data_IF_389704668628
#
_entry.id   IF_389704668628
#
_cell.length_a   1.000
_cell.length_b   1.000
_cell.length_c   1.000
_cell.angle_alpha   90.00
_cell.angle_beta   90.00
_cell.angle_gamma   90.00
#
_symmetry.space_group_name_H-M   'P 1'
#
loop_
_entity.id
_entity.type
_entity.pdbx_description
1 polymer ?
#
# COMPACT_ATOMS: atom_id res chain seq x y z
N UNK A 1 3.16 48.69 -7.11
CA UNK A 1 2.09 48.73 -8.40
C UNK A 1 2.08 47.07 -8.29
N UNK A 2 0.63 47.03 -8.06
CA UNK A 2 -0.07 45.82 -8.71
C UNK A 2 -0.71 46.11 -9.24
N UNK A 3 -1.27 45.04 -10.41
CA UNK A 3 -2.10 44.04 -10.34
C UNK A 3 -1.47 42.94 -11.68
N UNK A 4 -2.18 42.13 -11.24
CA UNK A 4 -2.66 40.45 -11.91
C UNK A 4 -1.52 39.83 -12.49
N UNK A 5 -2.20 38.70 -12.62
CA UNK A 5 -3.15 38.06 -12.36
C UNK A 5 -3.22 36.75 -11.63
N UNK A 6 -4.35 35.85 -11.12
CA UNK A 6 -4.71 34.68 -10.20
C UNK A 6 -4.02 33.72 -10.85
N UNK A 7 -4.36 33.52 -11.94
CA UNK A 7 -3.73 32.79 -13.53
C UNK A 7 -1.99 32.76 -13.27
N UNK A 8 -1.06 33.36 -12.54
CA UNK A 8 0.33 33.00 -12.22
C UNK A 8 0.47 32.21 -11.07
N UNK A 9 -0.44 32.35 -10.34
CA UNK A 9 -0.79 30.79 -9.31
C UNK A 9 -0.77 29.66 -9.72
N UNK A 10 -1.65 29.50 -10.47
CA UNK A 10 -1.60 28.23 -11.48
C UNK A 10 -0.50 27.61 -12.70
N UNK A 11 0.31 28.73 -13.01
CA UNK A 11 1.43 28.41 -13.56
C UNK A 11 2.55 27.55 -12.88
N UNK A 12 2.55 28.60 -11.50
CA UNK A 12 3.20 28.46 -10.32
C UNK A 12 3.17 27.08 -9.83
N UNK A 13 1.85 26.59 -9.87
CA UNK A 13 1.42 25.06 -9.51
C UNK A 13 1.45 24.12 -10.04
N UNK A 14 1.42 24.33 -11.39
CA UNK A 14 1.77 23.45 -12.17
C UNK A 14 3.68 23.46 -12.73
N UNK A 15 4.43 24.41 -11.96
CA UNK A 15 5.84 24.43 -12.26
C UNK A 15 6.05 23.49 -11.08
N UNK A 16 5.54 24.00 -9.73
CA UNK A 16 5.76 23.02 -8.70
C UNK A 16 5.10 21.19 -8.78
N UNK A 17 3.78 21.11 -9.26
CA UNK A 17 3.77 19.98 -9.91
C UNK A 17 4.58 18.73 -11.16
N UNK A 18 5.74 19.12 -10.96
CA UNK A 18 7.28 18.03 -11.15
C UNK A 18 7.31 17.44 -9.75
N UNK A 19 5.99 16.39 -10.48
CA UNK A 19 6.94 14.88 -10.23
C UNK A 19 7.28 13.97 -10.25
N UNK A 20 8.67 14.77 -8.96
CA UNK A 20 10.08 14.67 -9.89
C UNK A 20 10.32 13.19 -9.99
N UNK A 21 10.20 12.79 -11.23
CA UNK A 21 11.07 11.91 -11.86
C UNK A 21 12.43 12.35 -12.63
N UNK A 22 13.18 11.82 -11.70
CA UNK A 22 14.76 12.04 -12.08
C UNK A 22 14.95 11.26 -13.44
N UNK A 23 15.08 12.74 -14.42
CA UNK A 23 15.23 12.35 -15.79
C UNK A 23 15.87 10.76 -16.22
N UNK A 24 17.05 10.63 -15.22
CA UNK A 24 17.86 9.56 -15.92
C UNK A 24 17.40 8.18 -14.57
N UNK A 25 16.78 8.49 -14.02
CA UNK A 25 16.10 7.05 -13.09
C UNK A 25 14.58 6.75 -12.60
N UNK A 26 13.96 7.20 -13.13
CA UNK A 26 12.86 6.91 -13.19
C UNK A 26 12.02 6.64 -11.74
N UNK A 27 12.33 6.90 -10.52
CA UNK A 27 11.97 6.63 -9.23
C UNK A 27 11.14 7.54 -8.93
N UNK A 28 9.99 7.09 -8.36
CA UNK A 28 8.99 7.76 -7.54
C UNK A 28 9.25 8.11 -5.98
N UNK A 29 9.52 8.84 -5.20
CA UNK A 29 10.00 9.66 -4.15
C UNK A 29 8.97 9.69 -3.41
N UNK A 30 8.38 9.21 -2.45
CA UNK A 30 7.62 8.82 -1.44
C UNK A 30 7.18 10.05 0.01
N UNK A 31 9.07 9.82 0.74
CA UNK A 31 9.48 10.41 1.61
C UNK A 31 11.13 11.08 1.23
N UNK A 32 11.19 12.44 1.00
CA UNK A 32 12.30 13.26 1.51
C UNK A 32 12.60 13.80 2.55
N UNK A 33 13.85 13.50 3.06
CA UNK A 33 14.72 13.81 3.95
C UNK A 33 15.47 15.13 3.64
N UNK A 34 15.78 16.08 4.54
CA UNK A 34 16.20 17.29 3.79
C UNK A 34 17.05 17.64 5.21
N UNK A 35 17.46 19.24 4.90
CA UNK A 35 18.86 19.59 5.73
C UNK A 35 18.41 21.45 5.61
N UNK A 36 18.22 22.13 6.72
CA UNK A 36 17.79 23.30 6.19
C UNK A 36 18.53 24.40 7.62
N UNK A 37 19.18 25.04 7.59
CA UNK A 37 19.82 25.43 8.68
C UNK A 37 20.31 24.82 10.10
N UNK A 38 20.89 24.46 9.42
CA UNK A 38 21.60 23.00 10.74
C UNK A 38 20.19 22.33 11.32
N UNK A 39 19.00 21.98 10.98
CA UNK A 39 17.88 21.27 11.52
C UNK A 39 17.42 20.42 10.57
N UNK A 40 17.16 18.93 10.67
CA UNK A 40 16.44 18.01 9.60
C UNK A 40 15.25 17.71 9.72
N UNK A 41 14.69 17.75 8.43
CA UNK A 41 13.32 17.73 8.12
C UNK A 41 13.06 16.43 7.38
N UNK A 42 11.93 15.65 7.67
CA UNK A 42 11.11 14.68 7.17
C UNK A 42 9.99 15.24 6.09
N UNK A 43 10.02 14.96 4.89
CA UNK A 43 8.23 15.24 4.16
C UNK A 43 7.97 14.23 3.40
N UNK A 44 6.78 13.96 3.74
CA UNK A 44 5.69 13.15 3.61
C UNK A 44 4.88 13.77 3.28
N UNK A 45 4.45 13.11 1.98
CA UNK A 45 3.00 13.78 1.56
C UNK A 45 2.77 15.35 1.24
N UNK A 46 3.68 16.07 1.10
CA UNK A 46 3.79 17.25 1.41
C UNK A 46 3.98 18.33 2.33
N UNK A 47 3.90 16.83 3.82
CA UNK A 47 4.03 17.42 5.27
C UNK A 47 5.11 18.11 5.51
N UNK A 48 5.88 18.69 6.95
CA UNK A 48 6.97 18.45 7.17
C UNK A 48 7.62 18.77 8.02
N UNK A 49 7.89 17.46 8.94
CA UNK A 49 8.01 17.42 10.45
C UNK A 49 9.93 17.58 10.88
N UNK A 50 10.37 18.64 11.54
CA UNK A 50 11.16 18.72 12.17
C UNK A 50 11.99 17.26 13.37
N UNK A 51 12.97 16.84 13.18
CA UNK A 51 13.69 15.74 13.47
C UNK A 51 14.64 16.20 14.71
N UNK A 52 14.14 16.04 15.44
CA UNK A 52 15.28 16.19 16.99
C UNK A 52 16.31 15.08 16.93
N UNK A 53 17.62 15.92 17.17
CA UNK A 53 19.05 15.63 16.90
C UNK A 53 19.32 14.54 18.27
N UNK A 54 20.55 13.26 18.17
CA UNK A 54 20.10 11.86 17.58
C UNK A 54 20.03 10.79 18.69
N UNK A 55 19.74 9.97 18.36
CA UNK A 55 19.32 8.85 18.97
C UNK A 55 19.00 7.42 18.00
N UNK A 56 19.04 7.55 16.91
CA UNK A 56 19.06 6.88 15.97
C UNK A 56 20.14 6.89 14.96
N UNK A 57 20.64 5.62 14.18
CA UNK A 57 21.33 5.54 13.32
C UNK A 57 20.75 6.55 12.19
N UNK A 58 21.71 6.98 11.37
CA UNK A 58 21.46 8.13 10.65
C UNK A 58 20.18 7.33 9.05
N UNK A 59 18.94 7.88 9.27
CA UNK A 59 17.78 7.56 8.92
C UNK A 59 17.69 7.45 7.57
N UNK A 60 18.92 8.68 6.90
CA UNK A 60 19.14 8.61 5.25
C UNK A 60 19.62 7.20 4.93
N UNK A 61 20.24 6.90 5.49
CA UNK A 61 20.73 5.47 5.01
C UNK A 61 20.05 4.34 4.50
N UNK A 62 18.85 4.54 5.53
CA UNK A 62 17.45 3.59 5.76
C UNK A 62 16.58 4.31 4.18
N UNK A 63 16.39 4.76 4.26
CA UNK A 63 15.87 6.28 3.02
C UNK A 63 16.21 6.15 1.62
N UNK A 64 17.41 5.55 1.49
CA UNK A 64 17.72 5.84 0.18
C UNK A 64 18.20 4.64 -0.39
N UNK A 65 17.67 3.79 0.44
CA UNK A 65 17.50 2.21 -0.33
C UNK A 65 16.90 2.25 -1.64
N UNK A 66 17.21 2.26 -2.50
CA UNK A 66 16.25 1.74 -3.82
C UNK A 66 15.73 0.51 -3.75
N UNK A 67 14.53 1.03 -3.78
CA UNK A 67 13.67 -0.13 -3.90
C UNK A 67 14.31 -1.15 -5.06
N UNK A 68 14.92 -0.85 -5.86
CA UNK A 68 15.52 -1.84 -6.86
C UNK A 68 16.45 -1.23 -7.25
N UNK A 69 17.87 -1.80 -6.61
CA UNK A 69 19.15 -1.55 -7.23
C UNK A 69 19.95 -2.77 -6.92
N UNK A 70 21.08 -2.60 -7.83
CA UNK A 70 22.27 -3.88 -7.39
C UNK A 70 22.79 -3.90 -6.00
N UNK A 71 23.02 -5.37 -5.85
CA UNK A 71 23.92 -5.91 -4.71
C UNK A 71 24.06 -5.00 -3.36
N UNK A 72 22.66 -5.24 -2.82
CA UNK A 72 22.85 -4.23 -1.87
C UNK A 72 21.13 -3.34 -1.62
N UNK A 73 20.03 -3.35 -2.79
CA UNK A 73 18.91 -2.72 -3.29
C UNK A 73 17.95 -3.59 -2.85
N UNK A 74 17.36 -3.44 -1.99
CA UNK A 74 16.04 -3.46 -1.22
C UNK A 74 14.76 -4.45 -2.53
N UNK A 75 14.03 -4.99 -1.71
CA UNK A 75 12.38 -5.19 -3.22
C UNK A 75 11.30 -4.20 -2.52
N UNK A 76 10.74 -4.11 -3.76
CA UNK A 76 9.35 -3.67 -3.32
C UNK A 76 8.65 -3.78 -2.37
N UNK A 77 8.01 -5.53 -1.91
CA UNK A 77 7.60 -6.01 -0.85
C UNK A 77 8.14 -5.56 0.01
N UNK A 78 9.42 -5.68 0.59
CA UNK A 78 10.41 -5.57 2.02
C UNK A 78 9.98 -4.52 1.98
N UNK A 79 10.43 -2.95 1.29
CA UNK A 79 9.94 -2.11 1.50
C UNK A 79 8.66 -1.63 2.04
N UNK A 80 7.45 -2.01 0.97
CA UNK A 80 5.72 -2.02 1.44
C UNK A 80 5.72 -2.69 3.23
N UNK A 81 6.74 -3.62 3.44
CA UNK A 81 6.34 -4.20 5.10
C UNK A 81 7.19 -2.98 5.71
N UNK A 82 8.18 -2.60 5.45
CA UNK A 82 8.86 -1.59 6.39
C UNK A 82 7.77 -0.20 6.57
N UNK A 83 7.62 0.08 5.00
CA UNK A 83 6.31 1.20 5.53
C UNK A 83 5.22 0.95 6.49
N UNK A 84 4.81 -0.36 6.56
CA UNK A 84 3.61 -0.74 7.55
C UNK A 84 4.35 -0.68 8.96
N UNK A 85 5.60 -1.44 9.15
CA UNK A 85 6.11 -1.35 10.88
C UNK A 85 6.35 0.09 10.83
N UNK A 86 6.74 1.22 9.88
CA UNK A 86 6.37 2.64 10.35
C UNK A 86 5.21 3.02 10.58
N UNK A 87 3.73 2.61 10.07
CA UNK A 87 2.93 2.90 10.22
C UNK A 87 2.53 2.52 11.18
N UNK A 88 2.92 1.82 11.64
CA UNK A 88 2.07 0.72 13.15
C UNK A 88 3.21 1.93 14.25
N UNK A 89 4.37 2.21 14.11
CA UNK A 89 5.17 2.70 15.06
C UNK A 89 4.17 4.23 15.18
N UNK A 90 3.91 4.70 14.00
CA UNK A 90 3.28 5.98 13.89
C UNK A 90 1.65 5.78 15.00
N UNK A 91 1.31 4.50 14.81
CA UNK A 91 -0.14 4.50 15.42
C UNK A 91 0.36 4.81 17.07
N UNK A 92 1.57 4.47 17.67
CA UNK A 92 1.73 4.32 18.53
C UNK A 92 1.87 5.75 19.51
N UNK A 93 2.69 6.30 18.49
CA UNK A 93 3.34 7.54 18.68
C UNK A 93 2.11 8.52 18.68
N UNK A 94 1.54 8.82 17.59
CA UNK A 94 0.20 9.89 16.84
C UNK A 94 -0.66 9.03 16.66
N UNK A 95 -1.78 8.13 17.63
CA UNK A 95 -2.59 7.82 17.88
C UNK A 95 -3.76 8.56 16.93
N UNK A 96 -4.47 9.78 17.40
CA UNK A 96 -5.34 10.87 16.71
C UNK A 96 -4.95 10.99 15.53
N UNK A 97 -3.36 11.22 15.08
CA UNK A 97 -3.15 11.46 13.80
C UNK A 97 -3.90 10.56 12.90
N UNK A 98 -3.09 9.28 12.80
CA UNK A 98 -3.66 7.80 12.22
C UNK A 98 -5.20 8.03 12.14
N UNK A 99 -5.64 8.18 12.98
CA UNK A 99 -7.36 7.65 12.79
C UNK A 99 -7.83 8.73 11.71
N UNK A 100 -7.16 10.04 11.62
CA UNK A 100 -7.58 10.87 10.97
C UNK A 100 -7.02 10.81 9.60
N UNK A 101 -5.59 10.35 9.00
CA UNK A 101 -4.92 10.23 7.77
C UNK A 101 -4.68 8.99 7.75
N UNK A 102 -4.95 7.85 8.38
CA UNK A 102 -4.57 6.65 7.89
C UNK A 102 -6.01 5.56 8.22
N UNK A 103 -6.79 6.28 7.88
CA UNK A 103 -8.25 5.13 7.57
C UNK A 103 -8.76 5.61 6.63
N UNK A 104 -9.10 5.07 5.62
CA UNK A 104 -9.55 5.13 3.92
C UNK A 104 -11.25 4.83 4.50
N UNK A 105 -12.14 5.81 4.26
CA UNK A 105 -13.51 5.81 4.17
C UNK A 105 -14.28 6.69 3.16
N UNK A 106 -15.61 6.72 2.93
CA UNK A 106 -15.88 7.57 1.61
C UNK A 106 -15.90 9.26 2.67
N UNK A 107 -16.04 9.56 3.99
CA UNK A 107 -16.62 10.78 4.55
C UNK A 107 -14.50 10.98 4.64
N UNK A 108 -13.52 10.38 5.02
CA UNK A 108 -12.36 10.68 4.49
C UNK A 108 -12.29 11.31 3.34
N UNK A 109 -12.72 10.59 2.03
CA UNK A 109 -12.39 11.60 0.70
C UNK A 109 -13.03 12.54 0.75
N UNK A 110 -14.30 12.43 1.14
CA UNK A 110 -15.33 13.90 1.28
C UNK A 110 -14.92 14.81 1.79
N UNK A 111 -13.99 14.51 2.81
CA UNK A 111 -13.44 15.85 3.61
C UNK A 111 -11.48 16.06 2.84
N UNK A 112 -11.33 15.88 1.75
CA UNK A 112 -10.14 16.35 0.79
C UNK A 112 -9.16 15.38 1.76
N UNK A 113 -9.01 14.24 2.10
CA UNK A 113 -8.04 13.43 2.52
C UNK A 113 -7.84 12.10 1.23
N UNK A 114 -7.89 12.55 -0.24
CA UNK A 114 -7.04 11.79 -0.64
C UNK A 114 -6.08 10.80 -0.74
N UNK A 115 -5.23 11.09 -0.06
CA UNK A 115 -3.92 10.15 0.47
C UNK A 115 -4.32 9.07 0.70
N UNK A 116 -5.20 9.08 2.00
CA UNK A 116 -5.92 7.77 2.43
C UNK A 116 -6.23 6.57 1.87
N UNK A 117 -6.53 6.81 0.66
CA UNK A 117 -6.28 5.21 -0.67
C UNK A 117 -4.80 5.04 -0.50
N UNK A 118 -3.74 5.08 -0.27
CA UNK A 118 -2.90 4.68 0.15
C UNK A 118 -2.34 4.60 1.34
N UNK A 119 -2.33 5.84 2.20
CA UNK A 119 -1.67 5.59 4.05
C UNK A 119 -2.75 4.20 4.62
N UNK A 120 -4.00 4.43 3.94
CA UNK A 120 -4.29 3.34 5.21
C UNK A 120 -4.35 1.70 4.93
N UNK A 121 -3.09 1.52 3.80
CA UNK A 121 -2.65 0.36 3.43
C UNK A 121 -1.24 -0.30 3.96
N UNK A 122 -0.91 0.72 4.42
CA UNK A 122 0.32 0.79 5.54
C UNK A 122 0.28 0.54 6.68
N UNK A 123 -1.75 0.82 7.68
CA UNK A 123 -1.66 1.38 8.66
C UNK A 123 -2.68 0.29 9.77
N UNK A 124 -1.90 0.13 10.46
CA UNK A 124 -2.41 -1.24 11.30
C UNK A 124 -2.44 -0.80 12.69
N UNK A 125 -3.58 -0.91 13.45
CA UNK A 125 -3.73 -0.71 14.98
C UNK A 125 -3.31 -1.34 15.79
N UNK A 126 -2.89 -2.98 15.73
CA UNK A 126 -2.97 -3.75 16.79
C UNK A 126 -1.37 -4.99 15.68
N UNK A 127 -0.61 -5.16 16.87
CA UNK A 127 0.09 -6.19 16.55
C UNK A 127 0.14 -7.07 15.30
N UNK A 128 -0.82 -7.73 16.20
CA UNK A 128 -1.48 -9.13 15.17
C UNK A 128 -2.04 -8.88 14.32
N UNK A 129 -2.83 -7.85 14.12
CA UNK A 129 -3.02 -7.35 12.22
C UNK A 129 -1.75 -7.24 11.29
N UNK A 130 -0.91 -6.41 12.17
CA UNK A 130 0.75 -6.20 11.18
C UNK A 130 1.44 -7.55 10.79
N UNK A 131 1.47 -8.13 12.07
CA UNK A 131 2.06 -9.55 12.01
C UNK A 131 1.63 -10.40 10.74
N UNK A 132 0.21 -10.73 10.59
CA UNK A 132 -0.55 -11.37 9.90
C UNK A 132 -0.22 -11.00 8.63
N UNK A 133 -0.11 -9.53 8.27
CA UNK A 133 -0.10 -8.88 6.86
C UNK A 133 1.53 -8.90 6.53
N UNK A 134 2.46 -8.70 7.72
CA UNK A 134 3.99 -8.94 6.94
C UNK A 134 3.91 -10.05 6.89
N UNK A 135 3.73 -11.29 7.42
CA UNK A 135 3.64 -12.81 7.06
C UNK A 135 3.44 -12.93 5.67
N UNK A 136 2.36 -12.64 4.77
CA UNK A 136 2.09 -12.96 3.86
C UNK A 136 2.56 -11.75 3.11
N UNK A 137 2.82 -10.87 3.04
CA UNK A 137 3.74 -9.75 2.30
C UNK A 137 5.36 -10.66 1.95
N UNK A 138 5.52 -11.14 3.08
CA UNK A 138 7.01 -11.67 3.51
C UNK A 138 7.02 -13.00 2.55
N UNK A 139 5.98 -13.51 2.96
CA UNK A 139 5.68 -15.12 1.87
C UNK A 139 5.67 -15.07 0.46
N UNK A 140 4.71 -13.95 -0.37
CA UNK A 140 4.16 -13.65 -1.75
C UNK A 140 4.93 -13.09 -2.09
N UNK A 141 6.10 -12.07 -1.34
CA UNK A 141 6.41 -10.64 -2.11
C UNK A 141 7.82 -11.34 -3.00
N UNK A 142 8.60 -12.11 -2.15
CA UNK A 142 9.81 -13.03 -2.77
C UNK A 142 9.41 -13.78 -4.03
N UNK A 143 8.35 -14.71 -3.94
CA UNK A 143 8.24 -15.46 -5.21
C UNK A 143 7.43 -14.14 -6.35
N UNK A 144 6.66 -13.02 -5.84
CA UNK A 144 6.43 -12.48 -7.28
C UNK A 144 7.64 -11.38 -7.74
N UNK A 145 8.21 -10.79 -6.89
CA UNK A 145 9.42 -10.09 -6.86
C UNK A 145 10.40 -11.27 -8.21
N UNK A 146 10.52 -12.52 -7.82
CA UNK A 146 11.06 -13.49 -8.90
C UNK A 146 10.80 -13.30 -10.30
N UNK A 147 9.36 -13.65 -10.00
CA UNK A 147 8.43 -13.87 -11.41
C UNK A 147 8.28 -12.83 -12.01
N UNK A 148 8.09 -11.14 -11.55
CA UNK A 148 7.71 -10.62 -12.23
C UNK A 148 8.82 -9.52 -12.54
N UNK A 149 9.95 -9.31 -12.00
CA UNK A 149 10.49 -8.10 -11.36
C UNK A 149 10.12 -6.79 -10.64
N UNK A 150 11.11 -5.84 -10.54
CA UNK A 150 10.94 -5.00 -9.21
C UNK A 150 9.51 -4.14 -10.10
N UNK A 151 9.80 -3.67 -10.98
CA UNK A 151 8.76 -2.73 -11.85
C UNK A 151 7.39 -3.15 -11.52
N UNK A 152 7.11 -4.26 -12.31
CA UNK A 152 5.63 -4.98 -12.30
C UNK A 152 5.52 -5.31 -10.43
N UNK A 153 6.05 -5.41 -9.83
CA UNK A 153 5.78 -5.95 -8.41
C UNK A 153 5.29 -4.67 -7.60
N UNK A 154 6.33 -3.22 -8.05
CA UNK A 154 6.11 -2.20 -7.86
C UNK A 154 4.44 -1.88 -7.86
N UNK A 155 3.84 -1.94 -9.14
CA UNK A 155 3.06 -1.29 -10.03
C UNK A 155 1.93 -2.01 -9.11
N UNK A 156 2.42 -3.46 -8.99
CA UNK A 156 1.26 -4.55 -8.64
C UNK A 156 0.56 -3.93 -6.99
N UNK A 157 1.59 -4.21 -6.34
CA UNK A 157 1.27 -3.32 -5.03
C UNK A 157 0.61 -2.05 -5.04
N UNK A 158 1.39 -0.59 -5.63
CA UNK A 158 0.20 0.45 -5.71
C UNK A 158 -1.16 0.39 -6.44
N UNK A 159 -1.11 -0.15 -7.59
CA UNK A 159 -2.08 -0.57 -8.29
C UNK A 159 -3.49 -1.44 -7.04
N UNK A 160 -2.85 -2.15 -6.11
CA UNK A 160 -3.42 -3.01 -5.61
C UNK A 160 -4.00 -2.40 -3.84
N UNK A 161 -2.92 -0.66 -3.32
CA UNK A 161 -3.32 -0.66 -2.57
C UNK A 161 -4.62 0.86 -3.21
N UNK A 162 -4.94 1.26 -4.18
CA UNK A 162 -6.00 1.79 -4.89
C UNK A 162 -7.20 1.39 -4.86
N UNK A 163 -6.94 0.10 -5.16
CA UNK A 163 -8.23 -0.81 -5.93
C UNK A 163 -8.87 -1.29 -4.87
N UNK A 164 -8.21 -2.02 -4.02
CA UNK A 164 -8.39 -2.32 -2.08
C UNK A 164 -9.52 -1.24 -1.22
N UNK A 165 -8.67 0.09 -1.52
CA UNK A 165 -9.51 1.29 -1.16
C UNK A 165 -10.63 1.67 -1.56
N UNK A 166 -10.43 1.70 -3.11
CA UNK A 166 -11.40 2.24 -3.77
C UNK A 166 -12.81 1.05 -4.07
N UNK A 167 -12.31 0.19 -3.69
CA UNK A 167 -13.73 -1.09 -3.53
C UNK A 167 -14.16 -1.10 -2.31
N UNK A 168 -13.23 -1.01 -0.65
CA UNK A 168 -13.43 -0.42 0.12
C UNK A 168 -14.62 0.93 0.35
N UNK A 169 -14.39 1.82 0.09
CA UNK A 169 -15.11 3.24 -0.18
C UNK A 169 -16.51 2.33 -1.09
N UNK A 170 -16.22 1.88 -1.97
CA UNK A 170 -17.64 2.11 -3.45
C UNK A 170 -18.78 0.93 -2.08
N UNK A 171 -18.19 -0.15 -1.66
CA UNK A 171 -19.23 -0.84 -1.00
C UNK A 171 -19.82 -0.35 0.22
N UNK A 172 -18.74 -0.02 1.18
CA UNK A 172 -19.43 0.71 2.49
C UNK A 172 -20.14 2.04 2.43
N UNK A 173 -19.18 3.19 1.45
CA UNK A 173 -19.75 4.26 1.74
C UNK A 173 -21.32 4.70 0.37
N UNK A 174 -21.19 3.52 -0.26
CA UNK A 174 -22.33 3.67 -1.71
C UNK A 174 -23.19 3.31 -1.54
N UNK A 175 -22.86 1.54 -1.63
CA UNK A 175 -23.48 0.25 -2.11
C UNK A 175 -24.29 -0.44 -0.86
N UNK A 176 -23.43 -0.54 0.19
CA UNK A 176 -23.93 -1.64 1.14
C UNK A 176 -25.47 -1.04 2.32
N UNK A 177 -25.59 0.07 1.82
CA UNK A 177 -26.65 0.22 2.53
C UNK A 177 -26.93 0.64 4.16
N UNK A 178 -25.58 0.18 4.61
CA UNK A 178 -25.43 0.45 5.98
C UNK A 178 -25.49 1.18 6.75
N UNK A 179 -26.57 1.78 7.79
CA UNK A 179 -26.54 3.12 8.48
C UNK A 179 -25.13 3.56 9.04
N UNK A 180 -24.46 4.80 8.54
CA UNK A 180 -22.92 4.94 8.48
C UNK A 180 -21.91 4.40 7.97
N UNK A 181 -22.07 4.09 7.14
CA UNK A 181 -21.08 3.21 5.43
C UNK A 181 -20.43 4.30 4.98
N UNK A 182 -20.53 5.47 5.09
CA UNK A 182 -19.84 6.74 4.23
C UNK A 182 -18.72 7.00 5.78
N UNK A 183 -18.93 6.52 6.78
CA UNK A 183 -17.76 6.33 7.78
C UNK A 183 -17.29 5.32 8.29
N UNK A 184 -17.79 4.29 8.11
CA UNK A 184 -16.92 3.10 8.36
C UNK A 184 -15.58 3.08 7.11
N UNK A 185 -14.65 2.64 8.35
CA UNK A 185 -13.02 3.06 7.29
C UNK A 185 -12.81 1.18 7.43
N UNK A 186 -11.81 1.86 6.56
CA UNK A 186 -10.93 0.13 5.93
C UNK A 186 -9.27 0.66 6.19
N UNK A 187 -8.41 -0.02 6.84
CA UNK A 187 -7.15 0.33 7.03
C UNK A 187 -6.83 -1.78 7.46
N UNK A 188 -5.03 -1.41 6.77
CA UNK A 188 -4.41 -2.34 6.45
C UNK A 188 -3.68 -2.81 5.27
N UNK A 189 -2.61 -3.83 4.95
CA UNK A 189 -2.17 -4.49 4.11
C UNK A 189 -3.03 -5.89 3.31
N UNK A 190 -4.28 -6.32 3.81
CA UNK A 190 -4.73 -7.20 3.60
C UNK A 190 -5.08 -7.40 2.05
N UNK A 191 -5.88 -6.22 1.62
CA UNK A 191 -6.02 -6.24 0.12
C UNK A 191 -5.03 -6.42 -0.79
N UNK A 192 -3.77 -5.61 -0.23
CA UNK A 192 -2.39 -5.79 -1.04
C UNK A 192 -2.11 -7.30 -0.81
N UNK A 193 -1.89 -7.70 0.45
CA UNK A 193 -1.74 -9.08 0.87
C UNK A 193 -2.45 -10.09 -0.79
N UNK A 194 -3.83 -10.16 -0.95
CA UNK A 194 -4.71 -10.81 -1.51
C UNK A 194 -4.56 -10.46 -2.88
N UNK A 195 -3.94 -9.07 -3.40
CA UNK A 195 -3.64 -9.08 -4.67
C UNK A 195 -2.04 -10.30 -5.05
N UNK A 196 -1.35 -10.01 -4.11
CA UNK A 196 -0.03 -11.11 -4.53
C UNK A 196 -1.10 -12.42 -4.58
N UNK A 197 -1.50 -12.72 -3.22
CA UNK A 197 -1.96 -14.32 -3.14
C UNK A 197 -2.78 -14.69 -4.86
N UNK A 198 -3.57 -13.52 -5.50
CA UNK A 198 -4.47 -13.56 -7.02
C UNK A 198 -3.37 -13.62 -8.01
N UNK A 199 -2.52 -13.21 -7.86
CA UNK A 199 -1.44 -12.65 -8.77
C UNK A 199 -0.58 -14.03 -9.18
N UNK A 200 -0.29 -15.06 -7.61
CA UNK A 200 0.82 -16.11 -7.59
C UNK A 200 -0.50 -17.44 -8.04
N UNK A 201 -1.81 -17.23 -7.71
CA UNK A 201 -2.90 -17.89 -8.28
C UNK A 201 -2.69 -18.11 -9.53
N UNK A 202 -2.94 -16.81 -10.55
CA UNK A 202 -3.02 -17.01 -11.95
C UNK A 202 -1.45 -17.43 -12.74
N UNK A 203 -0.43 -17.30 -11.80
CA UNK A 203 0.75 -17.65 -12.64
C UNK A 203 1.41 -19.08 -12.27
N UNK A 204 1.35 -18.84 -11.12
CA UNK A 204 1.57 -20.44 -10.73
C UNK A 204 0.39 -21.84 -9.55
N UNK A 205 -0.83 -21.51 -10.73
CA UNK A 205 -1.50 -22.02 -9.88
C UNK A 205 -1.61 -23.50 -9.34
N UNK A 206 -0.85 -24.35 -9.26
CA UNK A 206 -0.01 -25.55 -8.91
C UNK A 206 0.30 -25.36 -8.06
N UNK A 207 1.29 -24.62 -7.93
CA UNK A 207 2.44 -24.64 -6.77
C UNK A 207 1.64 -24.80 -4.99
N UNK A 208 2.43 -25.68 -4.26
CA UNK A 208 1.53 -25.79 -3.24
C UNK A 208 2.77 -24.80 -2.09
N UNK A 209 1.60 -23.72 -1.44
CA UNK A 209 1.70 -22.64 -0.54
C UNK A 209 1.23 -23.41 0.45
N UNK A 210 2.83 -23.17 1.67
CA UNK A 210 2.74 -23.68 3.00
C UNK A 210 2.81 -22.68 4.12
N UNK A 211 1.64 -22.16 4.87
CA UNK A 211 1.33 -21.12 5.39
C UNK A 211 0.69 -21.99 6.40
N UNK A 212 0.95 -21.25 7.69
CA UNK A 212 0.47 -21.63 9.01
C UNK A 212 0.16 -22.79 9.30
N UNK A 213 1.02 -24.12 9.17
CA UNK A 213 1.15 -25.22 8.51
C UNK A 213 -0.17 -26.04 8.01
N UNK A 214 -0.89 -25.19 7.36
CA UNK A 214 -1.75 -25.77 6.41
C UNK A 214 -0.94 -25.83 4.73
N UNK A 215 -1.08 -26.90 3.66
CA UNK A 215 -0.76 -27.06 2.43
C UNK A 215 -1.68 -27.12 1.47
N UNK A 216 -1.98 -26.31 0.59
CA UNK A 216 -2.73 -25.97 0.09
C UNK A 216 -2.23 -25.38 -1.63
N UNK A 217 -2.67 -25.76 -2.87
CA UNK A 217 -2.36 -24.91 -3.97
C UNK A 217 -2.98 -23.60 -4.05
N UNK A 218 -1.88 -22.54 -4.77
CA UNK A 218 -1.57 -21.29 -4.79
C UNK A 218 -3.27 -20.84 -4.98
N UNK A 219 -3.89 -21.95 -5.85
CA UNK A 219 -5.57 -21.49 -6.40
C UNK A 219 -6.18 -21.53 -5.40
N UNK A 220 -5.75 -23.16 -4.12
CA UNK A 220 -6.52 -23.35 -3.36
C UNK A 220 -6.40 -22.17 -2.39
N UNK A 221 -5.16 -21.87 -1.83
CA UNK A 221 -5.47 -20.44 -1.06
C UNK A 221 -6.12 -19.48 -1.33
N UNK A 222 -6.18 -18.85 -2.60
CA UNK A 222 -7.08 -17.97 -2.91
C UNK A 222 -8.62 -18.54 -3.02
N UNK A 223 -9.42 -19.38 -3.46
CA UNK A 223 -10.32 -19.78 -2.93
C UNK A 223 -11.08 -19.67 -1.15
N UNK A 224 -9.73 -20.63 -0.19
CA UNK A 224 -10.16 -20.63 0.77
C UNK A 224 -9.69 -18.86 1.37
N UNK A 225 -9.30 -18.37 1.28
CA UNK A 225 -9.13 -16.71 1.32
C UNK A 225 -11.05 -16.23 0.83
N UNK A 226 -10.87 -16.05 -0.05
CA UNK A 226 -12.35 -15.72 -0.64
C UNK A 226 -13.52 -16.29 -0.51
N UNK A 227 -13.54 -17.61 0.46
CA UNK A 227 -14.72 -18.46 0.74
C UNK A 227 -14.47 -17.72 2.34
N UNK A 228 -13.66 -17.45 3.28
CA UNK A 228 -13.16 -17.32 4.80
C UNK A 228 -14.16 -15.49 4.47
N UNK A 229 -13.92 -14.58 3.89
CA UNK A 229 -14.50 -13.64 3.76
C UNK A 229 -15.83 -13.54 2.93
N UNK A 230 -16.57 -14.44 2.39
CA UNK A 230 -17.70 -15.07 2.30
C UNK A 230 -18.55 -15.13 3.34
N UNK A 231 -18.28 -16.11 4.21
CA UNK A 231 -18.42 -16.47 5.34
C UNK A 231 -18.55 -15.14 6.47
N UNK A 232 -17.29 -14.78 6.44
CA UNK A 232 -17.39 -13.64 7.97
C UNK A 232 -18.05 -12.19 7.50
N UNK A 233 -17.87 -11.77 6.05
CA UNK A 233 -19.33 -11.09 5.60
C UNK A 233 -20.68 -11.19 5.62
N UNK A 234 -20.80 -12.48 5.57
CA UNK A 234 -22.50 -13.17 5.89
C UNK A 234 -22.43 -12.99 7.41
N UNK A 235 -21.44 -13.80 8.29
CA UNK A 235 -21.52 -13.38 10.02
C UNK A 235 -21.96 -11.80 10.21
N UNK A 236 -21.73 -11.03 9.47
CA UNK A 236 -21.40 -9.59 9.92
C UNK A 236 -20.13 -9.33 10.26
N UNK A 237 -19.12 -9.78 10.16
CA UNK A 237 -17.90 -9.72 10.95
C UNK A 237 -16.95 -8.34 10.23
N UNK A 238 -17.32 -6.90 11.41
CA UNK A 238 -17.16 -6.08 10.63
C UNK A 238 -15.00 -5.76 10.82
N UNK A 239 -14.58 -6.98 11.54
CA UNK A 239 -13.23 -7.00 11.77
C UNK A 239 -12.66 -6.69 10.33
N UNK A 240 -13.14 -8.13 9.33
CA UNK A 240 -12.43 -7.96 8.37
C UNK A 240 -13.48 -6.94 7.08
N UNK A 241 -12.52 -6.69 6.39
CA UNK A 241 -12.87 -5.63 4.67
C UNK A 241 -12.98 -6.33 3.32
N UNK A 242 -14.17 -7.46 3.48
CA UNK A 242 -13.99 -8.18 2.38
C UNK A 242 -14.21 -7.43 0.83
N UNK A 243 -15.23 -6.57 0.95
CA UNK A 243 -14.59 -5.51 -0.35
C UNK A 243 -13.57 -4.77 -0.85
N UNK A 244 -12.20 -4.79 0.26
CA UNK A 244 -11.25 -4.60 0.29
C UNK A 244 -10.45 -5.45 -0.89
N UNK A 245 -10.29 -6.92 0.02
CA UNK A 245 -9.86 -7.88 -0.55
C UNK A 245 -10.44 -8.00 -1.55
N UNK A 246 -11.72 -8.39 -2.08
CA UNK A 246 -11.99 -8.62 -3.35
C UNK A 246 -12.00 -7.21 -4.16
N UNK A 247 -11.39 -6.20 -4.21
CA UNK A 247 -10.42 -5.20 -4.96
C UNK A 247 -9.65 -5.42 -5.06
N UNK A 248 -8.79 -5.70 -4.30
CA UNK A 248 -7.33 -6.53 -4.13
C UNK A 248 -6.92 -7.65 -5.05
N UNK A 249 -7.92 -8.67 -5.01
CA UNK A 249 -7.53 -9.96 -5.26
C UNK A 249 -7.86 -9.46 -6.84
N UNK A 250 -9.00 -9.29 -7.24
CA UNK A 250 -9.42 -8.62 -8.69
C UNK A 250 -7.74 -8.03 -9.63
N UNK A 251 -7.59 -6.83 -8.90
CA UNK A 251 -6.54 -6.26 -9.38
C UNK A 251 -5.46 -6.99 -10.06
N UNK A 252 -4.88 -7.77 -8.91
CA UNK A 252 -3.78 -8.61 -9.04
C UNK A 252 -4.09 -9.73 -9.96
N UNK A 253 -5.17 -10.64 -9.95
CA UNK A 253 -5.98 -11.46 -11.17
C UNK A 253 -5.63 -10.85 -12.50
N UNK A 254 -6.29 -9.81 -12.57
CA UNK A 254 -6.04 -8.55 -14.01
C UNK A 254 -4.74 -8.89 -14.67
N UNK A 255 -3.81 -7.90 -13.41
CA UNK A 255 -2.22 -7.22 -13.92
C UNK A 255 -1.73 -8.64 -14.36
N UNK A 256 -2.08 -9.86 -13.73
CA UNK A 256 -1.33 -11.53 -13.40
C UNK A 256 -1.11 -11.84 -14.99
N UNK A 257 -2.81 -11.37 -15.20
CA UNK A 257 -3.38 -12.20 -16.30
C UNK A 257 -2.66 -11.49 -17.98
N UNK A 258 -2.72 -10.09 -17.72
CA UNK A 258 -2.19 -9.60 -18.89
C UNK A 258 -0.70 -9.40 -18.44
N UNK A 259 -0.08 -9.61 -17.35
CA UNK A 259 1.48 -9.73 -17.95
C UNK A 259 2.18 -11.46 -18.00
N UNK A 260 1.36 -12.23 -17.94
CA UNK A 260 1.82 -13.56 -18.12
C UNK A 260 1.99 -14.31 -19.57
N UNK A 261 1.53 -13.77 -20.50
CA UNK A 261 1.51 -13.70 -22.11
C UNK A 261 3.24 -13.29 -21.84
N UNK A 262 4.03 -12.45 -21.54
CA UNK A 262 5.08 -11.68 -21.68
C UNK A 262 6.25 -12.25 -20.53
N UNK A 263 5.77 -12.97 -19.52
CA UNK A 263 6.32 -13.77 -18.76
C UNK A 263 7.22 -14.88 -19.58
N UNK A 264 8.32 -15.86 -19.54
CA UNK A 264 9.44 -16.79 -19.57
C UNK A 264 9.01 -17.50 -18.57
N UNK A 265 8.15 -18.06 -17.96
CA UNK A 265 7.50 -18.89 -16.85
C UNK A 265 8.83 -19.87 -17.60
N UNK A 266 9.98 -20.62 -17.05
CA UNK A 266 10.62 -21.77 -16.88
C UNK A 266 9.38 -23.20 -16.14
N UNK A 267 9.46 -24.21 -16.72
CA UNK A 267 8.15 -25.06 -16.30
C UNK A 267 9.09 -25.52 -15.20
#
# INVERSE_FOLDING_TARGET
SHPSGFFSGLSALAERLRVAVSADSESFIFFRVGHFRGSRFLGCFGTWVWLPAPVLPPVHELLTASICGGVGGGSPHEAFVLLCVVGFACWQIWPRAMYRHAICSLRALQSGRVWTLLTSNVSHASVLHLVHNALQLLHFGPLMHHALGCERLAMLLSCACLASSTASVLWHGLLSGKPGGAAQGSLGASGVALSLVAANAVLFPRTVVRMYGVELSALGVLVLYSVIDLVGNQAQDDRMDASAHAGGALCGWFLAQRWKRSLVLWP
#
